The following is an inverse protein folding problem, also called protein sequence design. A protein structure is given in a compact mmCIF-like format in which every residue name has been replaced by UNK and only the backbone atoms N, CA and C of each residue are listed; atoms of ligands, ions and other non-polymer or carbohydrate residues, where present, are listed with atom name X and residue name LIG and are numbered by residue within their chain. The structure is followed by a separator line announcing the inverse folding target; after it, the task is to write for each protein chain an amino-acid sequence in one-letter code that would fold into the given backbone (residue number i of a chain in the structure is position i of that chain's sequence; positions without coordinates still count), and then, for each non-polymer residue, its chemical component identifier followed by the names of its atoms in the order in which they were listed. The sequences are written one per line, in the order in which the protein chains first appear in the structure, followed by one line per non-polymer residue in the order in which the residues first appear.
data_IF_731934554700
#
_entry.id   IF_731934554700
#
_cell.length_a   1.000
_cell.length_b   1.000
_cell.length_c   1.000
_cell.angle_alpha   90.00
_cell.angle_beta   90.00
_cell.angle_gamma   90.00
#
_symmetry.space_group_name_H-M   'P 1'
#
loop_
_entity.id
_entity.type
_entity.pdbx_description
1 polymer ?
#
# COMPACT_ATOMS: atom_id res chain seq x y z
N UNK A 1 -6.96 -59.82 10.06
CA UNK A 1 -7.83 -58.79 9.78
C UNK A 1 -7.49 -57.69 10.07
N UNK A 2 -6.82 -56.69 9.49
CA UNK A 2 -5.85 -55.21 9.51
C UNK A 2 -7.26 -53.51 10.39
N UNK A 3 -7.66 -54.20 11.36
CA UNK A 3 -8.06 -53.22 11.86
C UNK A 3 -7.64 -51.51 11.39
N UNK A 4 -8.17 -50.55 10.26
CA UNK A 4 -7.60 -49.60 10.16
C UNK A 4 -8.65 -48.88 10.67
N UNK A 5 -7.76 -47.99 12.08
CA UNK A 5 -8.02 -46.95 12.97
C UNK A 5 -8.39 -45.98 12.39
N UNK A 6 -9.56 -45.53 12.39
CA UNK A 6 -9.86 -44.16 11.49
C UNK A 6 -9.95 -42.87 12.30
N UNK A 7 -8.85 -42.14 12.10
CA UNK A 7 -8.80 -40.61 12.30
C UNK A 7 -9.08 -39.69 11.58
N UNK A 8 -9.89 -38.95 12.42
CA UNK A 8 -10.83 -38.01 11.71
C UNK A 8 -9.94 -36.83 11.57
N UNK A 9 -10.14 -36.37 10.28
CA UNK A 9 -9.48 -35.24 9.83
C UNK A 9 -10.45 -34.11 10.05
N UNK A 10 -9.63 -32.27 10.72
CA UNK A 10 -10.35 -31.59 11.48
C UNK A 10 -9.65 -30.27 10.26
N UNK A 11 -10.56 -30.00 9.17
CA UNK A 11 -10.34 -29.06 8.30
C UNK A 11 -10.75 -27.66 9.43
N UNK A 12 -9.70 -26.26 8.93
CA UNK A 12 -9.88 -25.19 9.48
C UNK A 12 -9.64 -24.16 8.29
N UNK A 13 -10.75 -23.09 7.81
CA UNK A 13 -10.02 -22.13 6.63
C UNK A 13 -9.88 -21.34 7.16
N UNK A 14 -9.10 -20.13 7.47
CA UNK A 14 -8.77 -19.26 7.61
C UNK A 14 -9.02 -18.11 6.34
N UNK A 15 -9.65 -16.88 6.67
CA UNK A 15 -9.68 -15.80 5.83
C UNK A 15 -9.41 -14.27 6.40
N UNK A 16 -8.75 -13.66 5.67
CA UNK A 16 -8.36 -12.56 6.40
C UNK A 16 -9.65 -11.58 5.44
N UNK A 17 -10.33 -12.24 4.65
CA UNK A 17 -11.38 -11.20 4.03
C UNK A 17 -12.43 -11.91 4.66
N UNK A 18 -13.88 -11.50 4.24
CA UNK A 18 -14.96 -11.72 4.54
C UNK A 18 -15.46 -11.90 3.39
N UNK A 19 -14.82 -12.26 2.37
CA UNK A 19 -15.28 -13.26 1.11
C UNK A 19 -15.68 -14.92 1.32
N UNK A 20 -16.44 -15.05 2.37
CA UNK A 20 -16.71 -16.38 2.73
C UNK A 20 -17.67 -17.56 1.51
N UNK A 21 -18.61 -16.43 0.67
CA UNK A 21 -19.66 -17.46 0.03
C UNK A 21 -19.07 -18.16 -1.18
N UNK A 22 -17.75 -18.00 -1.27
CA UNK A 22 -17.34 -19.16 -1.99
C UNK A 22 -17.01 -20.43 -1.64
N UNK A 23 -16.76 -20.32 -0.82
CA UNK A 23 -17.12 -21.93 0.24
C UNK A 23 -18.13 -22.09 0.80
N UNK A 24 -19.31 -21.28 1.45
CA UNK A 24 -20.23 -21.98 2.22
C UNK A 24 -21.36 -22.32 0.70
N UNK A 25 -21.32 -21.73 -0.02
CA UNK A 25 -22.09 -21.88 -1.08
C UNK A 25 -21.61 -22.83 -2.19
N UNK A 26 -20.48 -23.42 -2.24
CA UNK A 26 -19.99 -24.43 -3.35
C UNK A 26 -20.33 -26.10 -2.54
N UNK A 27 -21.21 -26.40 -3.13
CA UNK A 27 -21.38 -27.78 -2.69
C UNK A 27 -20.72 -28.82 -3.68
N UNK A 28 -19.73 -28.21 -4.29
CA UNK A 28 -18.40 -29.26 -4.89
C UNK A 28 -17.63 -29.61 -4.40
N UNK A 29 -17.15 -27.93 -3.27
CA UNK A 29 -16.58 -28.47 -2.36
C UNK A 29 -16.52 -29.58 -0.63
N UNK A 30 -18.13 -28.95 -0.88
CA UNK A 30 -18.65 -29.26 0.51
C UNK A 30 -20.13 -29.93 0.00
N UNK A 31 -19.97 -31.10 0.04
CA UNK A 31 -21.66 -31.43 -0.34
C UNK A 31 -22.51 -31.39 0.45
N UNK A 32 -21.97 -32.20 1.49
CA UNK A 32 -22.87 -32.57 2.57
C UNK A 32 -22.85 -31.95 3.45
N UNK A 33 -21.74 -30.73 3.79
CA UNK A 33 -21.71 -29.71 5.33
C UNK A 33 -22.02 -28.16 4.87
N UNK A 34 -21.97 -28.08 5.80
CA UNK A 34 -21.66 -26.05 5.34
C UNK A 34 -21.14 -25.67 6.08
N UNK A 35 -19.75 -25.24 6.12
CA UNK A 35 -19.16 -24.70 6.94
C UNK A 35 -19.47 -23.99 7.87
N UNK A 36 -19.09 -24.35 9.47
CA UNK A 36 -19.99 -23.02 10.43
C UNK A 36 -18.63 -21.78 10.16
N UNK A 37 -18.89 -20.45 9.88
CA UNK A 37 -18.58 -19.38 10.18
C UNK A 37 -18.26 -18.87 11.74
N UNK A 38 -17.21 -18.92 11.89
CA UNK A 38 -16.70 -18.08 13.27
C UNK A 38 -16.14 -16.46 12.87
N UNK A 39 -16.99 -15.08 12.98
CA UNK A 39 -16.68 -14.16 13.06
C UNK A 39 -15.81 -14.38 13.75
N UNK A 40 -14.15 -13.74 13.95
CA UNK A 40 -13.10 -13.41 14.48
C UNK A 40 -13.37 -11.38 14.56
N UNK A 41 -13.84 -11.12 15.71
CA UNK A 41 -13.70 -9.20 15.49
C UNK A 41 -12.54 -8.90 15.42
N UNK A 42 -11.77 -8.36 14.83
CA UNK A 42 -10.09 -7.90 14.95
C UNK A 42 -10.19 -6.68 15.52
N UNK A 43 -9.09 -6.14 17.04
CA UNK A 43 -9.53 -5.34 17.89
C UNK A 43 -8.04 -4.52 16.64
N UNK A 44 -8.73 -4.26 15.61
CA UNK A 44 -8.51 -3.01 14.86
C UNK A 44 -8.50 -1.58 15.88
N UNK A 45 -7.52 -0.44 15.65
CA UNK A 45 -7.90 0.82 15.66
C UNK A 45 -8.76 1.51 14.50
N UNK A 46 -9.24 2.59 14.62
CA UNK A 46 -10.21 3.23 13.61
C UNK A 46 -9.18 4.04 12.48
N UNK A 47 -9.83 3.68 11.27
CA UNK A 47 -8.82 4.25 10.31
C UNK A 47 -9.71 5.58 9.48
N UNK A 48 -9.16 6.41 9.65
CA UNK A 48 -10.38 7.59 8.93
C UNK A 48 -9.47 7.47 7.21
N UNK A 49 -10.66 7.66 6.44
CA UNK A 49 -10.69 7.62 5.50
C UNK A 49 -10.51 8.36 4.48
N UNK A 50 -9.53 9.31 4.09
CA UNK A 50 -9.85 10.49 2.75
C UNK A 50 -9.66 10.14 1.85
N UNK A 51 -10.48 10.36 0.51
CA UNK A 51 -10.30 10.38 -0.71
C UNK A 51 -9.75 12.25 -1.37
N UNK A 52 -9.21 12.16 -2.39
CA UNK A 52 -8.75 13.03 -3.17
C UNK A 52 -10.06 12.86 -3.80
N UNK A 53 -10.39 14.65 -4.36
CA UNK A 53 -11.37 15.41 -4.91
C UNK A 53 -11.77 14.69 -6.00
N UNK A 54 -10.59 14.85 -6.66
CA UNK A 54 -10.27 14.72 -8.31
C UNK A 54 -9.08 13.60 -8.57
N UNK A 55 -9.56 12.17 -9.20
CA UNK A 55 -8.34 11.16 -9.44
C UNK A 55 -7.30 11.96 -10.83
N UNK A 56 -6.02 12.08 -10.40
CA UNK A 56 -5.06 12.07 -11.16
C UNK A 56 -4.32 10.62 -11.94
N UNK A 57 -4.28 10.96 -13.26
CA UNK A 57 -3.44 10.00 -13.93
C UNK A 57 -2.02 9.82 -13.47
N UNK A 58 -1.12 10.64 -13.29
CA UNK A 58 0.34 10.80 -12.58
C UNK A 58 -0.13 10.78 -10.74
N UNK A 59 -0.12 9.53 -10.83
CA UNK A 59 -0.20 8.90 -9.08
C UNK A 59 1.29 8.84 -8.36
N UNK A 60 2.10 8.99 -9.66
CA UNK A 60 3.65 9.15 -9.05
C UNK A 60 3.87 10.44 -8.28
N UNK A 61 3.61 11.84 -8.89
CA UNK A 61 3.52 12.58 -8.71
C UNK A 61 2.60 13.26 -7.16
N UNK A 62 1.34 12.68 -7.53
CA UNK A 62 0.34 12.99 -6.10
C UNK A 62 0.96 12.11 -5.19
N UNK A 63 1.43 11.34 -5.02
CA UNK A 63 2.55 9.90 -4.24
C UNK A 63 3.22 11.17 -3.30
N UNK A 64 4.19 11.86 -4.10
CA UNK A 64 5.29 12.49 -3.79
C UNK A 64 4.49 14.06 -2.79
N UNK A 65 3.60 14.36 -3.64
CA UNK A 65 3.14 15.72 -2.92
C UNK A 65 2.55 14.83 -1.72
N UNK A 66 1.69 14.13 -1.47
CA UNK A 66 1.01 13.52 -0.29
C UNK A 66 2.03 13.36 0.65
N UNK A 67 2.74 12.80 0.87
CA UNK A 67 3.90 12.40 1.54
C UNK A 67 4.61 13.36 2.27
N UNK A 68 4.65 14.15 0.86
CA UNK A 68 5.04 15.30 1.60
C UNK A 68 4.51 16.45 2.34
N UNK A 69 3.38 16.45 2.13
CA UNK A 69 2.15 17.25 3.44
C UNK A 69 1.73 16.79 4.39
N UNK A 70 2.02 15.52 4.20
CA UNK A 70 1.46 13.93 5.59
C UNK A 70 2.77 14.79 6.43
N UNK A 71 4.36 14.78 5.74
CA UNK A 71 5.44 14.74 6.76
C UNK A 71 5.28 16.11 7.75
N UNK A 72 5.28 17.14 6.80
CA UNK A 72 5.34 18.30 7.54
C UNK A 72 4.06 19.09 8.21
N UNK A 73 2.98 18.36 7.84
CA UNK A 73 1.67 19.35 8.88
C UNK A 73 1.56 18.09 9.61
N UNK A 74 1.50 16.77 9.34
CA UNK A 74 0.58 16.07 10.52
C UNK A 74 1.49 15.59 11.63
N UNK A 75 1.47 15.39 12.80
CA UNK A 75 1.76 14.65 13.58
C UNK A 75 2.77 13.45 13.60
N UNK A 76 3.37 13.11 14.69
CA UNK A 76 4.49 11.96 14.56
C UNK A 76 3.70 10.76 14.44
N UNK A 77 4.17 10.07 13.16
CA UNK A 77 3.60 8.58 13.09
C UNK A 77 4.67 8.09 11.41
N UNK A 78 4.50 6.59 11.10
CA UNK A 78 5.41 6.14 10.04
C UNK A 78 3.59 6.34 9.12
N UNK A 79 5.16 6.38 7.84
CA UNK A 79 4.15 6.82 6.69
C UNK A 79 4.23 5.52 5.43
N UNK A 80 3.06 4.45 5.75
CA UNK A 80 3.26 3.52 4.34
C UNK A 80 2.67 4.21 3.25
N UNK A 81 3.15 3.81 1.98
CA UNK A 81 3.23 4.08 1.04
C UNK A 81 2.69 3.15 0.06
N UNK A 82 1.96 3.05 -0.70
CA UNK A 82 1.38 2.12 -1.94
C UNK A 82 1.73 2.63 -3.17
N UNK A 83 2.54 1.70 -3.84
CA UNK A 83 3.29 1.71 -5.43
C UNK A 83 3.03 0.55 -6.05
N UNK A 84 3.05 0.68 -7.29
CA UNK A 84 3.04 -0.75 -8.29
C UNK A 84 3.74 -1.37 -8.61
N UNK A 85 5.43 -1.12 -8.76
CA UNK A 85 6.48 -1.88 -8.78
C UNK A 85 7.83 -1.00 -8.52
N UNK A 86 8.30 -2.26 -8.55
CA UNK A 86 9.93 -1.47 -8.24
C UNK A 86 10.74 -0.18 -8.55
N UNK A 87 10.53 0.02 -10.32
CA UNK A 87 11.07 1.52 -10.61
C UNK A 87 10.39 2.75 -9.81
N UNK A 88 8.94 2.72 -9.73
CA UNK A 88 8.43 3.61 -9.15
C UNK A 88 8.53 3.69 -7.81
N UNK A 89 8.92 2.83 -7.17
CA UNK A 89 9.66 2.53 -5.78
C UNK A 89 11.04 3.40 -5.44
N UNK A 90 11.83 2.29 -5.95
CA UNK A 90 12.73 3.34 -6.27
C UNK A 90 13.56 4.84 -6.47
N UNK A 91 12.84 5.16 -7.71
CA UNK A 91 12.49 6.64 -7.87
C UNK A 91 11.96 7.01 -6.33
N UNK A 92 10.42 7.04 -6.07
CA UNK A 92 10.14 8.16 -5.19
C UNK A 92 10.50 8.03 -3.53
N UNK A 93 11.47 6.67 -3.15
CA UNK A 93 12.36 6.22 -2.54
C UNK A 93 13.50 7.21 -2.15
N UNK A 94 14.36 7.82 -3.94
CA UNK A 94 15.33 8.84 -3.72
C UNK A 94 14.84 10.05 -3.72
N UNK A 95 13.63 9.71 -4.52
CA UNK A 95 13.35 11.87 -4.59
C UNK A 95 12.64 11.96 -3.22
N UNK A 96 12.22 11.23 -2.03
CA UNK A 96 11.92 11.61 -0.86
C UNK A 96 13.19 11.77 -0.16
N UNK A 97 14.24 11.06 -0.36
CA UNK A 97 15.57 11.20 0.43
C UNK A 97 16.08 12.62 0.11
N UNK A 98 15.70 13.18 -1.36
CA UNK A 98 16.68 14.17 -1.41
C UNK A 98 15.62 15.42 -1.28
N UNK A 99 14.32 15.43 -1.31
CA UNK A 99 13.60 16.84 -0.85
C UNK A 99 13.69 16.84 1.09
N UNK A 100 14.49 15.52 1.76
CA UNK A 100 14.54 15.69 3.20
C UNK A 100 15.56 15.92 3.58
N UNK A 101 16.63 15.86 2.48
CA UNK A 101 18.26 16.56 2.80
C UNK A 101 18.67 16.89 4.65
N UNK A 102 19.50 16.92 5.09
CA UNK A 102 19.46 17.80 6.00
C UNK A 102 20.38 19.06 5.37
N UNK A 103 19.60 20.05 5.52
CA UNK A 103 20.15 21.55 5.17
C UNK A 103 22.02 21.43 5.80
N UNK A 104 23.09 21.72 5.52
CA UNK A 104 24.02 22.00 6.57
C UNK A 104 23.97 23.48 7.12
N UNK A 105 24.18 23.46 8.39
CA UNK A 105 24.27 24.54 8.66
C UNK A 105 25.68 25.33 8.27
N UNK A 106 25.52 26.69 7.61
CA UNK A 106 26.68 27.41 6.82
C UNK A 106 27.05 28.20 8.27
N UNK A 107 27.77 28.28 9.37
CA UNK A 107 28.12 28.89 10.26
C UNK A 107 28.61 30.26 9.42
N UNK A 108 27.46 30.89 10.15
CA UNK A 108 27.55 32.49 9.75
C UNK A 108 28.99 33.63 10.17
N UNK A 109 29.63 33.40 9.21
CA UNK A 109 30.75 34.89 8.95
C UNK A 109 29.87 35.99 8.87
N UNK A 110 29.55 36.51 9.63
CA UNK A 110 29.15 37.61 9.73
C UNK A 110 30.32 38.88 8.95
N UNK A 111 29.34 39.66 8.18
CA UNK A 111 30.62 40.88 7.51
C UNK A 111 29.26 41.83 6.56
N UNK A 112 29.10 42.77 7.83
CA UNK A 112 28.15 44.15 7.52
C UNK A 112 28.47 44.72 6.22
N UNK A 113 27.82 45.04 5.11
CA UNK A 113 27.41 46.36 5.23
C UNK A 113 26.76 46.87 4.09
N UNK A 114 25.76 47.82 4.42
CA UNK A 114 25.12 48.82 3.92
C UNK A 114 24.73 48.72 2.39
N UNK A 115 23.22 48.81 2.30
CA UNK A 115 22.59 50.23 1.29
C UNK A 115 22.56 50.06 -0.23
N UNK A 116 21.09 49.86 -1.14
CA UNK A 116 20.81 50.97 -1.90
C UNK A 116 19.12 50.39 -2.12
N UNK A 117 18.38 51.74 -1.49
CA UNK A 117 16.98 51.60 -2.27
C UNK A 117 16.69 51.53 -3.29
N UNK A 118 15.58 51.09 -3.99
CA UNK A 118 14.93 51.63 -5.07
C UNK A 118 13.43 51.32 -5.12
N UNK A 119 12.77 52.37 -5.28
CA UNK A 119 11.44 52.00 -5.10
C UNK A 119 10.53 51.64 -7.00
N UNK A 120 9.71 50.49 -6.45
CA UNK A 120 9.07 50.14 -7.47
C UNK A 120 7.06 50.65 -6.90
N UNK A 121 6.79 51.18 -7.83
CA UNK A 121 5.26 51.72 -8.00
C UNK A 121 3.80 50.00 -8.23
N UNK A 122 3.02 50.26 -7.85
CA UNK A 122 1.64 49.19 -7.97
C UNK A 122 1.08 49.12 -9.15
N UNK A 123 0.74 47.99 -9.69
CA UNK A 123 -0.69 47.72 -10.13
C UNK A 123 -0.89 46.59 -9.88
N UNK A 124 -2.40 46.78 -9.56
CA UNK A 124 -3.39 45.50 -8.49
C UNK A 124 -3.30 44.75 -9.43
N UNK A 125 -3.95 43.51 -9.45
CA UNK A 125 -4.59 42.44 -9.68
C UNK A 125 -5.04 41.48 -8.93
N UNK A 126 -6.06 41.03 -8.21
CA UNK A 126 -6.45 40.20 -7.61
C UNK A 126 -6.73 38.89 -7.96
N UNK A 127 -6.17 37.80 -7.72
CA UNK A 127 -6.32 36.18 -7.66
C UNK A 127 -5.94 35.40 -6.50
N UNK A 128 -6.75 35.00 -6.19
CA UNK A 128 -6.66 34.22 -4.52
C UNK A 128 -5.46 32.84 -5.20
N UNK A 129 -4.72 33.34 -4.63
CA UNK A 129 -3.72 31.93 -5.15
C UNK A 129 -2.79 32.27 -3.32
N UNK A 130 -3.21 30.67 -2.66
CA UNK A 130 -2.57 30.96 -0.89
C UNK A 130 -1.03 30.22 -1.54
N UNK A 131 -0.47 31.43 -1.90
CA UNK A 131 1.20 30.65 -1.45
C UNK A 131 1.59 29.88 -0.45
N UNK A 132 2.17 28.97 -0.53
CA UNK A 132 2.88 28.66 0.66
C UNK A 132 4.29 29.41 0.64
N UNK A 133 4.10 30.34 1.52
CA UNK A 133 5.73 30.52 1.94
C UNK A 133 6.16 29.80 2.97
N UNK A 134 7.41 29.13 2.19
CA UNK A 134 8.57 28.74 2.48
C UNK A 134 9.01 29.28 3.86
N UNK A 135 8.12 29.40 5.08
CA UNK A 135 9.05 29.27 6.18
C UNK A 135 9.56 28.23 6.51
N UNK A 136 11.07 28.54 7.52
CA UNK A 136 11.65 27.39 7.57
C UNK A 136 11.60 27.13 8.78
N UNK A 137 10.26 25.88 8.54
CA UNK A 137 9.94 24.93 9.66
C UNK A 137 11.39 23.68 9.93
N UNK A 138 11.94 23.55 10.66
CA UNK A 138 12.62 22.31 10.96
C UNK A 138 11.98 21.02 11.18
N UNK A 139 11.63 20.84 10.10
CA UNK A 139 10.95 19.50 10.20
C UNK A 139 11.76 18.09 10.77
N UNK A 140 11.35 17.10 11.31
CA UNK A 140 12.04 16.05 11.59
C UNK A 140 12.68 15.46 10.11
N UNK A 141 14.30 15.01 10.68
CA UNK A 141 14.33 13.78 9.61
C UNK A 141 13.61 13.08 8.85
N UNK A 142 13.66 12.30 7.83
CA UNK A 142 12.91 11.14 7.51
C UNK A 142 14.11 9.98 7.43
N UNK A 143 13.52 8.48 7.34
CA UNK A 143 14.16 7.29 7.12
C UNK A 143 13.07 6.70 5.79
N UNK A 144 13.96 6.70 4.35
CA UNK A 144 12.84 5.88 4.05
C UNK A 144 13.66 5.08 3.38
N UNK A 145 12.40 4.12 3.42
CA UNK A 145 13.10 2.42 3.06
C UNK A 145 12.16 1.72 1.90
N UNK A 146 12.82 1.27 0.84
CA UNK A 146 11.76 0.09 -0.06
C UNK A 146 11.21 -1.01 0.78
N UNK A 147 10.43 -1.23 0.01
CA UNK A 147 9.78 -3.01 0.20
C UNK A 147 8.65 -3.29 -1.06
N UNK A 148 9.18 -4.92 -1.52
CA UNK A 148 8.84 -5.36 -2.67
C UNK A 148 9.49 -6.89 -2.86
N UNK A 149 8.99 -7.49 -3.44
CA UNK A 149 9.11 -9.17 -3.14
C UNK A 149 11.03 -9.04 -3.81
N UNK A 150 11.15 -8.73 -4.29
CA UNK A 150 12.46 -9.15 -5.28
C UNK A 150 13.91 -8.33 -4.30
N UNK A 151 13.00 -7.81 -3.29
CA UNK A 151 14.55 -7.20 -2.29
C UNK A 151 15.15 -8.07 -1.27
N UNK A 152 15.98 -8.16 -1.04
CA UNK A 152 17.06 -9.36 -0.31
C UNK A 152 16.44 -8.88 1.05
N UNK A 153 16.33 -10.33 1.31
CA UNK A 153 15.84 -10.44 2.87
C UNK A 153 15.57 -9.52 3.86
N UNK A 154 17.57 -9.42 4.14
CA UNK A 154 17.99 -8.68 5.28
C UNK A 154 17.43 -7.34 4.82
N UNK A 155 17.60 -6.69 3.70
CA UNK A 155 16.77 -5.48 3.31
C UNK A 155 15.21 -5.14 3.61
N UNK A 156 14.35 -6.35 3.41
CA UNK A 156 13.10 -6.27 3.78
C UNK A 156 12.91 -6.39 5.52
N UNK A 157 13.93 -6.98 6.40
CA UNK A 157 13.94 -6.95 7.30
C UNK A 157 14.25 -5.36 8.20
N UNK A 158 14.87 -4.70 7.27
CA UNK A 158 15.15 -3.55 8.19
C UNK A 158 13.62 -2.62 8.43
N UNK A 159 12.63 -2.78 7.65
CA UNK A 159 11.23 -2.29 7.94
C UNK A 159 10.73 -2.79 9.24
N UNK A 160 11.16 -3.74 10.09
CA UNK A 160 10.90 -4.10 11.31
C UNK A 160 11.33 -2.97 12.20
N UNK A 161 12.53 -2.80 11.90
CA UNK A 161 13.62 -1.98 12.73
C UNK A 161 13.35 -0.65 13.24
N UNK A 162 13.69 -0.25 14.84
CA UNK A 162 12.74 1.24 15.03
C UNK A 162 13.61 2.27 14.10
N UNK A 163 13.09 3.26 13.45
CA UNK A 163 13.83 4.20 13.07
C UNK A 163 14.77 4.85 13.59
N UNK A 164 15.79 5.64 13.05
CA UNK A 164 17.22 6.41 13.66
C UNK A 164 16.27 7.35 14.49
N UNK A 165 17.02 7.62 16.00
CA UNK A 165 16.68 8.94 16.50
C UNK A 165 15.60 9.85 15.48
N UNK A 166 14.71 10.99 16.54
CA UNK A 166 13.99 11.74 15.49
C UNK A 166 13.62 11.68 14.04
N UNK A 167 13.76 10.34 13.66
CA UNK A 167 13.24 10.34 11.94
C UNK A 167 11.51 9.73 12.14
N UNK A 168 10.96 10.02 11.18
CA UNK A 168 10.14 9.87 10.44
C UNK A 168 10.13 8.87 10.15
N UNK A 169 9.87 7.67 10.27
CA UNK A 169 10.15 6.15 9.08
C UNK A 169 8.55 6.65 8.02
N UNK A 170 9.31 6.34 6.43
CA UNK A 170 8.90 6.31 5.74
C UNK A 170 8.58 5.03 4.62
N UNK A 171 7.80 3.93 4.35
CA UNK A 171 7.80 2.76 3.77
C UNK A 171 7.25 3.14 2.34
N UNK A 172 8.08 2.73 1.08
CA UNK A 172 7.47 2.55 0.02
C UNK A 172 7.34 1.19 -0.61
N UNK A 173 6.07 1.07 -0.78
CA UNK A 173 5.84 -0.29 -0.83
C UNK A 173 4.92 -0.98 -1.95
N UNK A 174 4.93 -2.15 -2.21
CA UNK A 174 4.26 -2.89 -3.56
C UNK A 174 3.15 -3.20 -2.67
N UNK A 175 2.12 -4.27 -2.78
CA UNK A 175 0.89 -4.83 -2.24
C UNK A 175 1.72 -5.88 -1.20
N UNK A 176 3.06 -6.42 -1.12
CA UNK A 176 3.81 -7.10 -0.13
C UNK A 176 3.19 -6.99 1.07
N UNK A 177 3.44 -5.24 1.35
CA UNK A 177 2.68 -4.44 2.63
C UNK A 177 0.97 -5.13 2.60
N UNK A 178 -0.14 -4.95 2.00
CA UNK A 178 -0.87 -5.47 1.62
C UNK A 178 -1.39 -6.37 3.02
N UNK A 179 -0.71 -7.56 2.58
CA UNK A 179 -0.70 -8.83 3.62
C UNK A 179 -0.13 -9.27 4.47
N UNK A 180 -0.12 -10.22 5.51
CA UNK A 180 0.94 -10.51 6.40
C UNK A 180 2.16 -9.75 7.02
N UNK A 181 2.22 -8.51 7.26
CA UNK A 181 3.46 -8.09 7.52
C UNK A 181 2.67 -6.86 8.68
N UNK A 182 3.13 -6.95 10.60
CA UNK A 182 2.92 -5.98 10.80
C UNK A 182 3.95 -5.12 11.26
N UNK A 183 3.59 -3.93 10.56
CA UNK A 183 4.96 -2.78 10.52
C UNK A 183 4.91 -1.53 11.81
N UNK A 184 6.01 -1.78 13.34
CA UNK A 184 5.40 -1.19 13.87
C UNK A 184 5.42 0.39 13.53
N UNK A 185 4.45 0.73 14.21
CA UNK A 185 4.71 2.63 14.44
C UNK A 185 3.94 3.32 12.77
N UNK A 186 3.44 2.41 11.95
CA UNK A 186 2.56 3.21 11.06
C UNK A 186 1.24 3.66 11.68
N UNK A 187 1.03 4.98 10.74
CA UNK A 187 -0.19 5.81 11.76
C UNK A 187 -0.83 6.34 10.22
N UNK A 188 -0.04 6.41 9.15
CA UNK A 188 -0.33 7.05 7.77
C UNK A 188 -0.06 5.88 6.96
N UNK A 189 -0.97 5.86 6.00
CA UNK A 189 -1.29 5.34 4.71
C UNK A 189 -1.52 6.20 3.39
N UNK A 190 -0.85 5.98 2.39
CA UNK A 190 -0.63 6.90 0.98
C UNK A 190 -1.34 5.64 0.16
N UNK A 191 -2.32 5.36 -0.10
CA UNK A 191 -2.65 4.58 -1.06
C UNK A 191 -3.64 5.04 -2.53
N UNK A 192 -2.50 4.84 -3.73
CA UNK A 192 -2.20 4.87 -4.35
C UNK A 192 -3.70 4.53 -5.85
N UNK A 193 -4.23 3.77 -5.26
CA UNK A 193 -5.44 2.77 -5.66
C UNK A 193 -4.92 1.78 -6.80
N UNK A 194 -3.34 1.75 -7.13
CA UNK A 194 -2.99 0.68 -8.50
C UNK A 194 -2.43 -0.57 -8.00
N UNK A 195 -2.55 -1.54 -8.63
CA UNK A 195 -1.44 -2.41 -8.48
C UNK A 195 -0.93 -3.48 -10.32
N UNK A 196 -0.22 -4.12 -9.74
CA UNK A 196 0.44 -5.00 -11.00
C UNK A 196 0.65 -5.97 -10.95
N UNK A 197 -0.66 -6.20 -11.60
CA UNK A 197 -1.00 -7.71 -11.87
C UNK A 197 -0.47 -8.54 -13.28
N UNK A 198 -0.56 -9.85 -13.22
CA UNK A 198 -0.23 -11.09 -14.34
C UNK A 198 -1.55 -11.05 -15.01
N UNK A 199 -1.65 -10.75 -15.91
CA UNK A 199 -2.94 -11.12 -16.99
C UNK A 199 -2.39 -12.41 -17.95
N UNK A 200 -3.12 -13.13 -17.83
CA UNK A 200 -2.90 -14.11 -19.40
C UNK A 200 -4.07 -14.21 -20.43
N UNK A 201 -4.00 -13.85 -21.60
CA UNK A 201 -4.74 -13.59 -22.71
C UNK A 201 -4.44 -15.14 -23.25
N UNK A 202 -5.63 -16.42 -23.15
CA UNK A 202 -6.00 -17.70 -23.91
C UNK A 202 -5.51 -17.64 -24.95
N UNK A 203 -6.55 -16.72 -26.22
CA UNK A 203 -6.15 -16.60 -27.21
C UNK A 203 -4.70 -16.33 -27.83
N UNK A 204 -3.69 -15.52 -27.57
CA UNK A 204 -2.32 -15.29 -27.68
C UNK A 204 -1.52 -16.57 -26.83
N UNK A 205 -1.82 -16.58 -25.79
CA UNK A 205 -0.98 -17.76 -24.89
C UNK A 205 0.03 -16.99 -23.73
N UNK A 206 -0.33 -15.79 -23.68
CA UNK A 206 0.95 -14.81 -23.55
C UNK A 206 0.20 -14.05 -22.14
N UNK A 207 1.49 -14.35 -21.08
CA UNK A 207 1.19 -13.70 -19.98
C UNK A 207 1.90 -12.15 -20.06
N UNK A 208 1.16 -10.82 -19.60
CA UNK A 208 1.60 -9.98 -19.60
C UNK A 208 1.50 -8.95 -17.95
N UNK A 209 2.03 -7.99 -17.84
CA UNK A 209 1.90 -7.61 -16.67
C UNK A 209 1.49 -6.04 -17.12
N UNK A 210 -0.20 -5.83 -16.13
CA UNK A 210 -0.80 -4.58 -16.30
C UNK A 210 -0.79 -3.92 -15.37
N UNK A 211 -0.63 -2.36 -15.17
CA UNK A 211 -1.19 -1.48 -13.94
C UNK A 211 -2.96 -1.52 -13.93
N UNK A 212 -3.51 -2.10 -12.96
CA UNK A 212 -4.74 -2.07 -12.78
C UNK A 212 -5.02 -1.01 -11.66
N UNK A 213 -6.88 -0.86 -11.68
CA UNK A 213 -7.12 -1.11 -10.34
C UNK A 213 -7.04 -2.32 -9.13
N UNK A 214 -6.84 -1.99 -7.68
CA UNK A 214 -6.91 -2.66 -7.18
C UNK A 214 -8.65 -3.28 -6.47
N UNK A 215 -9.00 -4.12 -6.25
CA UNK A 215 -10.47 -4.12 -5.28
C UNK A 215 -10.33 -3.28 -3.99
N UNK A 216 -11.66 -2.91 -3.95
CA UNK A 216 -12.42 -2.69 -2.49
C UNK A 216 -11.94 -3.13 -1.20
N UNK A 217 -11.96 -4.56 -1.37
CA UNK A 217 -11.39 -5.39 0.00
C UNK A 217 -9.58 -5.05 0.07
N UNK A 218 -9.08 -4.88 -1.23
CA UNK A 218 -7.31 -4.61 -1.39
C UNK A 218 -7.04 -3.78 -0.89
N UNK A 219 -7.94 -2.51 -0.91
CA UNK A 219 -7.98 -0.97 -0.53
C UNK A 219 -8.22 -0.99 0.73
N UNK A 220 -9.56 -1.94 1.25
CA UNK A 220 -9.58 -1.69 3.08
C UNK A 220 -8.39 -2.42 3.47
N UNK A 221 -7.92 -3.53 3.13
CA UNK A 221 -6.96 -4.08 3.62
C UNK A 221 -5.57 -3.02 3.93
N UNK A 222 -5.33 -2.24 2.87
CA UNK A 222 -4.35 -0.88 2.39
C UNK A 222 -4.60 -0.18 4.15
N UNK A 223 -5.75 0.40 3.98
CA UNK A 223 -6.22 1.55 4.83
C UNK A 223 -5.99 0.50 6.54
N UNK A 224 -6.35 -0.47 6.43
CA UNK A 224 -5.99 -1.08 7.82
C UNK A 224 -4.84 -1.64 8.72
N UNK A 225 -3.69 -1.07 7.43
CA UNK A 225 -2.41 -0.86 8.04
C UNK A 225 -2.04 0.48 9.35
N UNK A 226 -2.83 1.54 8.66
CA UNK A 226 -2.71 2.70 9.80
C UNK A 226 -3.38 1.64 10.81
N UNK A 227 -4.30 1.39 11.00
CA UNK A 227 -4.53 0.96 12.46
C UNK A 227 -4.68 -0.07 13.13
N UNK A 228 -3.16 -0.80 13.39
CA UNK A 228 -1.89 -1.96 13.78
C UNK A 228 -2.41 -1.46 15.26
N UNK A 229 -0.62 -0.76 15.30
CA UNK A 229 -0.38 0.04 16.83
C UNK A 229 -1.66 1.54 17.26
N UNK A 230 -2.35 1.98 16.77
CA UNK A 230 -3.35 2.90 17.15
C UNK A 230 -4.12 3.68 16.22
N UNK A 231 -5.01 4.83 16.39
CA UNK A 231 -6.12 5.35 15.64
C UNK A 231 -5.23 5.90 14.17
N UNK A 232 -5.04 5.84 13.49
CA UNK A 232 -4.41 6.09 12.22
C UNK A 232 -5.54 6.78 10.86
N UNK A 233 -4.53 7.26 9.58
CA UNK A 233 -5.55 7.84 8.57
C UNK A 233 -4.88 7.20 7.81
N UNK A 234 -5.72 7.02 6.38
CA UNK A 234 -5.48 6.24 4.96
C UNK A 234 -5.70 7.64 4.08
N UNK A 235 -5.04 7.72 3.39
CA UNK A 235 -5.06 9.03 1.97
C UNK A 235 -5.28 8.14 0.56
N UNK A 236 -6.52 8.43 -0.11
CA UNK A 236 -6.52 7.17 -0.86
C UNK A 236 -6.58 8.82 -2.27
N UNK A 237 -5.47 8.12 -2.97
CA UNK A 237 -4.99 9.34 -4.20
C UNK A 237 -6.48 9.11 -5.00
N UNK A 238 -7.38 8.82 -4.76
CA UNK A 238 -8.32 8.80 -6.35
C UNK A 238 -9.60 8.81 -5.24
N UNK A 239 -10.98 9.52 -6.28
CA UNK A 239 -12.07 9.85 -5.70
C UNK A 239 -12.52 8.47 -5.24
N UNK A 240 -13.51 9.04 -4.80
CA UNK A 240 -15.04 8.27 -3.55
C UNK A 240 -16.04 7.40 -4.94
N UNK A 241 -16.06 8.18 -5.57
CA UNK A 241 -16.54 7.57 -7.48
C UNK A 241 -15.71 6.67 -8.19
N UNK A 242 -14.42 6.95 -8.15
CA UNK A 242 -13.25 5.71 -8.65
C UNK A 242 -13.54 4.57 -7.68
N UNK A 243 -13.88 4.81 -6.21
CA UNK A 243 -13.43 3.68 -5.02
C UNK A 243 -14.88 2.74 -5.57
N UNK A 244 -16.27 3.56 -5.57
CA UNK A 244 -17.50 2.84 -5.93
C UNK A 244 -17.15 1.59 -6.66
N UNK A 245 -16.59 2.37 -8.22
CA UNK A 245 -16.65 1.99 -9.74
C UNK A 245 -15.63 0.43 -9.40
N UNK A 246 -15.16 0.56 -8.80
CA UNK A 246 -13.65 -0.70 -7.83
C UNK A 246 -14.62 -1.87 -7.75
N UNK A 247 -13.86 -3.00 -8.59
CA UNK A 247 -14.57 -4.92 -7.90
C UNK A 247 -14.60 -4.79 -6.71
N UNK A 248 -15.58 -5.25 -6.10
CA UNK A 248 -15.06 -5.47 -4.45
C UNK A 248 -14.11 -6.76 -4.16
N UNK A 249 -13.84 -7.58 -4.64
CA UNK A 249 -12.75 -8.40 -4.43
C UNK A 249 -11.85 -8.43 -5.60
N UNK A 250 -10.61 -9.04 -5.47
CA UNK A 250 -9.11 -9.37 -6.37
C UNK A 250 -10.16 -10.64 -7.21
N UNK A 251 -9.79 -10.88 -8.97
CA UNK A 251 -10.05 -11.64 -9.34
C UNK A 251 -9.16 -12.94 -8.71
N UNK A 252 -9.48 -13.96 -8.36
CA UNK A 252 -9.11 -15.30 -8.38
C UNK A 252 -7.47 -15.62 -8.97
N UNK A 253 -6.72 -15.61 -8.19
CA UNK A 253 -5.47 -15.83 -8.90
C UNK A 253 -5.19 -17.02 -10.41
N UNK A 254 -6.36 -18.31 -10.33
CA UNK A 254 -6.50 -19.63 -11.44
C UNK A 254 -6.88 -19.10 -12.22
N UNK A 255 -8.14 -17.69 -12.38
CA UNK A 255 -8.62 -17.22 -13.70
C UNK A 255 -8.03 -16.41 -14.34
N UNK A 256 -6.50 -16.09 -13.99
CA UNK A 256 -5.40 -15.24 -14.95
C UNK A 256 -4.15 -15.31 -15.02
N UNK A 257 -3.56 -16.88 -14.34
CA UNK A 257 -2.31 -17.44 -14.64
C UNK A 257 -3.09 -18.86 -15.54
N UNK A 258 -1.88 -18.87 -16.37
CA UNK A 258 -1.77 -20.72 -16.93
C UNK A 258 -2.21 -21.78 -16.33
N UNK A 259 -2.74 -22.15 -16.29
CA UNK A 259 -3.11 -23.79 -14.91
C UNK A 259 -2.19 -24.70 -15.26
N UNK A 260 -1.38 -24.50 -16.07
CA UNK A 260 -1.04 -26.16 -17.10
C UNK A 260 -0.15 -26.73 -15.74
N UNK A 261 0.76 -25.82 -15.09
CA UNK A 261 1.22 -26.16 -13.54
C UNK A 261 0.49 -26.95 -12.89
N UNK A 262 -0.60 -26.13 -12.31
CA UNK A 262 -1.76 -26.90 -11.45
C UNK A 262 -2.14 -27.61 -11.98
N UNK A 263 -2.65 -28.26 -12.84
CA UNK A 263 -2.95 -29.22 -13.69
C UNK A 263 -2.31 -30.78 -14.02
N UNK A 264 -0.88 -30.43 -13.96
CA UNK A 264 0.40 -31.33 -14.34
C UNK A 264 0.15 -31.86 -12.35
N UNK A 265 0.35 -31.02 -11.82
CA UNK A 265 0.37 -31.05 -9.76
C UNK A 265 -0.54 -32.17 -9.53
N UNK A 266 -2.37 -31.68 -10.14
CA UNK A 266 -3.54 -32.72 -9.96
C UNK A 266 -3.36 -33.82 -10.45
N UNK A 267 -2.65 -34.28 -11.42
CA UNK A 267 -2.46 -35.35 -12.79
C UNK A 267 -1.67 -36.10 -11.62
N UNK A 268 -0.66 -35.31 -11.44
CA UNK A 268 0.73 -36.51 -10.56
C UNK A 268 -0.29 -36.96 -9.13
N UNK A 269 -0.51 -36.30 -8.43
CA UNK A 269 -1.38 -37.00 -7.50
C UNK A 269 -3.11 -37.65 -7.88
N UNK A 270 -3.09 -38.34 -8.85
CA UNK A 270 -3.87 -39.29 -9.48
C UNK A 270 -5.04 -39.19 -9.90
N UNK A 271 -5.52 -37.09 -9.72
CA UNK A 271 -6.76 -37.02 -10.01
C UNK A 271 -7.32 -36.80 -11.37
N UNK A 272 -7.84 -37.63 -11.92
CA UNK A 272 -8.42 -38.33 -13.18
C UNK A 272 -9.33 -37.15 -14.11
N UNK A 273 -10.40 -36.87 -13.13
CA UNK A 273 -11.29 -35.99 -13.78
C UNK A 273 -10.82 -34.60 -13.32
N UNK A 274 -10.78 -33.54 -13.99
CA UNK A 274 -10.41 -32.24 -13.69
C UNK A 274 -11.68 -31.30 -14.00
N UNK A 275 -13.15 -32.31 -14.50
CA UNK A 275 -14.14 -31.35 -15.12
C UNK A 275 -15.09 -31.15 -13.91
#
# INVERSE_FOLDING_TARGET
ATTYKHYPLRLVIMSATLRVDDFLENKRLFPNIVPRVIKLESRQYSVDIHFNKVTKEDYEEETFKKVCKIHKTLPAGGILVFLTGRKEIQYMVERLKMEFKPKQKKSQKKVTTNEVVKEKQESEDEGEGEGDEDMDVDYNPVQVLPLYSMLPPEQQFKVFQPPKEDHRLIIVSTNIAETSITIPNIRYVVDCGREKQKVYDPHLRLSTYLVSWTSKASADQRAGRAGRTGPGHCYRLYSSTVFSNMMQYATPEILRVPIDQTVLQLKALGIKDLC
#
